data_IF_126351399954
#
_entry.id   IF_126351399954
#
_cell.length_a   1.000
_cell.length_b   1.000
_cell.length_c   1.000
_cell.angle_alpha   90.00
_cell.angle_beta   90.00
_cell.angle_gamma   90.00
#
_symmetry.space_group_name_H-M   'P 1'
#
loop_
_entity.id
_entity.type
_entity.pdbx_description
1 polymer ?
#
# COMPACT_ATOMS: atom_id res chain seq x y z
N UNK A 1 -6.37 -3.52 1.16
CA UNK A 1 -4.97 -3.25 1.10
C UNK A 1 -5.17 -1.48 0.38
N UNK A 2 -4.50 -0.63 1.21
CA UNK A 2 -4.58 0.98 1.37
C UNK A 2 -3.03 1.61 1.11
N UNK A 3 -3.25 2.53 0.53
CA UNK A 3 -1.69 3.64 1.16
C UNK A 3 -1.90 4.25 2.44
N UNK A 4 -1.17 4.12 2.89
CA UNK A 4 -0.45 5.07 3.77
C UNK A 4 -0.15 6.53 3.71
N UNK A 5 -0.65 7.70 4.85
CA UNK A 5 -0.03 9.10 3.82
C UNK A 5 1.39 9.24 4.69
N UNK A 6 2.74 9.04 3.40
CA UNK A 6 3.78 9.47 3.77
C UNK A 6 4.18 11.03 3.63
N UNK A 7 3.56 11.45 4.65
CA UNK A 7 3.78 13.23 5.06
C UNK A 7 4.98 13.69 5.71
N UNK A 8 5.62 12.59 5.73
CA UNK A 8 6.42 12.73 7.11
C UNK A 8 7.96 12.36 7.24
N UNK A 9 7.96 12.08 6.05
CA UNK A 9 9.44 11.56 5.42
C UNK A 9 10.40 12.65 5.82
N UNK A 10 11.79 12.91 6.33
CA UNK A 10 12.59 13.63 6.60
C UNK A 10 13.62 13.11 5.05
N UNK A 11 13.92 14.54 4.22
CA UNK A 11 14.65 14.03 3.03
C UNK A 11 15.82 14.66 3.39
N UNK A 12 16.79 13.39 3.53
CA UNK A 12 18.55 13.51 3.64
C UNK A 12 18.36 14.28 1.79
N UNK A 13 19.11 15.23 1.85
CA UNK A 13 19.14 15.57 0.67
C UNK A 13 21.07 15.86 0.93
N UNK A 14 21.27 14.33 0.14
CA UNK A 14 22.99 14.08 0.30
C UNK A 14 23.53 14.99 -1.49
N UNK A 15 24.13 15.64 -0.89
CA UNK A 15 24.63 16.58 -2.56
C UNK A 15 25.67 15.59 -3.02
N UNK A 16 25.43 15.44 -4.52
CA UNK A 16 27.01 15.29 -5.06
C UNK A 16 26.74 15.46 -6.58
N UNK A 17 27.79 16.00 -7.19
CA UNK A 17 28.31 17.28 -8.21
C UNK A 17 28.15 16.35 -9.28
N UNK A 18 27.99 16.52 -10.84
CA UNK A 18 27.66 16.06 -12.19
C UNK A 18 29.68 15.61 -12.81
N UNK A 19 29.35 14.42 -13.94
CA UNK A 19 29.83 14.31 -14.59
C UNK A 19 28.66 13.63 -15.53
N UNK A 20 29.46 13.83 -16.55
CA UNK A 20 28.09 13.82 -18.26
C UNK A 20 28.81 13.04 -18.62
N UNK A 21 28.18 11.33 -19.12
CA UNK A 21 28.21 10.63 -20.79
C UNK A 21 27.89 9.81 -20.94
N UNK A 22 27.01 9.52 -21.84
CA UNK A 22 26.08 8.75 -22.95
C UNK A 22 25.53 7.55 -22.54
N UNK A 23 24.48 7.60 -22.06
CA UNK A 23 23.35 6.75 -22.24
C UNK A 23 21.99 6.65 -22.92
N UNK A 24 21.89 5.06 -23.50
CA UNK A 24 21.20 5.15 -24.82
C UNK A 24 19.75 5.09 -23.59
N UNK A 25 18.56 5.44 -24.36
CA UNK A 25 16.98 5.44 -24.13
C UNK A 25 16.92 3.65 -23.99
N UNK A 26 17.08 3.52 -22.36
CA UNK A 26 16.36 2.42 -21.58
C UNK A 26 14.99 3.24 -21.21
N UNK A 27 14.18 3.13 -21.65
CA UNK A 27 12.97 3.63 -21.46
C UNK A 27 12.66 3.27 -19.73
N UNK A 28 12.86 3.96 -18.34
CA UNK A 28 13.14 3.40 -17.21
C UNK A 28 11.44 2.94 -16.56
N UNK A 29 12.04 1.77 -16.34
CA UNK A 29 11.23 1.45 -15.04
C UNK A 29 12.67 2.44 -14.46
N UNK A 30 11.50 3.24 -13.85
CA UNK A 30 12.35 3.50 -12.44
C UNK A 30 11.91 2.91 -11.65
N UNK A 31 13.46 2.47 -10.92
CA UNK A 31 13.62 1.33 -9.88
C UNK A 31 13.36 2.19 -9.24
N UNK A 32 12.02 2.06 -8.35
CA UNK A 32 12.16 3.07 -6.86
C UNK A 32 13.51 2.33 -5.74
N UNK A 33 14.47 2.89 -5.90
CA UNK A 33 15.27 2.60 -4.87
C UNK A 33 14.44 2.87 -3.33
N UNK A 34 13.24 1.97 -3.33
CA UNK A 34 12.91 2.23 -2.35
C UNK A 34 12.24 1.26 -1.40
N UNK A 35 11.95 0.53 -0.12
CA UNK A 35 11.81 -0.75 0.52
C UNK A 35 10.49 -0.02 0.42
N UNK A 36 9.23 -1.39 0.03
CA UNK A 36 7.90 -0.98 0.57
C UNK A 36 7.18 -1.94 1.77
N UNK A 37 6.64 -1.33 2.62
CA UNK A 37 6.21 -1.63 4.18
C UNK A 37 5.16 -1.99 3.88
N UNK A 38 4.81 -2.98 4.40
CA UNK A 38 3.44 -3.19 4.10
C UNK A 38 2.92 -4.13 5.65
N UNK A 39 1.50 -3.91 6.24
CA UNK A 39 1.40 -4.77 7.70
C UNK A 39 -0.09 -4.93 7.44
N UNK A 40 0.18 -6.50 7.30
CA UNK A 40 -1.17 -7.07 6.87
C UNK A 40 -1.76 -8.09 8.30
N UNK A 41 -2.80 -9.06 8.08
CA UNK A 41 -2.81 -10.01 8.73
C UNK A 41 -2.48 -11.51 8.39
N UNK A 42 -1.55 -11.72 9.96
CA UNK A 42 -0.39 -13.49 10.02
C UNK A 42 -1.72 -14.27 9.03
N UNK A 43 -0.73 -15.50 8.37
CA UNK A 43 -1.27 -16.58 7.49
C UNK A 43 -2.31 -16.10 6.20
N UNK A 44 -2.38 -14.56 5.73
CA UNK A 44 -3.18 -13.95 5.33
C UNK A 44 -2.56 -13.80 3.43
N UNK A 45 -1.39 -14.29 3.67
CA UNK A 45 -0.50 -14.47 1.91
C UNK A 45 -0.31 -15.36 1.71
N UNK A 46 0.22 -15.92 0.38
CA UNK A 46 0.78 -16.94 -0.22
C UNK A 46 2.74 -17.06 -0.17
N UNK A 47 3.18 -18.20 0.28
CA UNK A 47 4.80 -18.10 0.87
C UNK A 47 5.53 -17.66 -0.28
N UNK A 48 5.01 -17.33 -1.27
CA UNK A 48 5.98 -16.77 -2.64
C UNK A 48 5.75 -15.85 -3.23
N UNK A 49 5.00 -15.20 -2.39
CA UNK A 49 4.07 -13.73 -3.34
C UNK A 49 4.66 -12.87 -3.09
N UNK A 50 5.70 -12.48 -1.85
CA UNK A 50 6.85 -11.46 -1.75
C UNK A 50 7.56 -12.03 -2.43
N UNK A 51 8.24 -12.63 -2.54
CA UNK A 51 9.84 -13.30 -3.37
C UNK A 51 9.43 -13.11 -4.86
N UNK A 52 8.47 -13.16 -4.91
CA UNK A 52 7.88 -13.33 -6.63
C UNK A 52 8.14 -11.65 -7.18
N UNK A 53 7.12 -11.25 -5.90
CA UNK A 53 7.04 -9.67 -6.45
C UNK A 53 8.65 -8.90 -6.17
N UNK A 54 9.39 -8.99 -5.49
CA UNK A 54 10.77 -8.46 -5.50
C UNK A 54 11.36 -9.09 -6.63
N UNK A 55 11.01 -10.39 -6.83
CA UNK A 55 12.43 -10.62 -8.25
C UNK A 55 11.56 -10.17 -9.88
N UNK A 56 10.26 -9.80 -9.51
CA UNK A 56 10.17 -9.09 -11.15
C UNK A 56 10.28 -7.82 -10.86
N UNK A 57 9.71 -7.05 -9.63
CA UNK A 57 10.22 -5.32 -9.57
C UNK A 57 11.76 -4.50 -8.86
N UNK A 58 12.43 -6.01 -8.55
CA UNK A 58 13.16 -5.19 -7.63
C UNK A 58 13.07 -4.47 -6.59
N UNK A 59 11.48 -4.16 -5.97
CA UNK A 59 11.77 -3.46 -4.92
C UNK A 59 11.52 -4.51 -3.46
N UNK A 60 12.20 -4.11 -2.43
CA UNK A 60 12.71 -4.50 -1.07
C UNK A 60 10.98 -4.74 -0.57
N UNK A 61 10.28 -5.43 -0.03
CA UNK A 61 9.63 -5.64 0.98
C UNK A 61 9.73 -5.85 1.96
N UNK A 62 9.51 -4.88 3.16
CA UNK A 62 9.35 -5.05 4.50
C UNK A 62 8.09 -5.50 4.83
N UNK A 63 7.84 -6.73 5.42
CA UNK A 63 6.71 -7.38 5.59
C UNK A 63 6.26 -7.75 7.08
N UNK A 64 4.90 -7.26 7.83
CA UNK A 64 4.52 -7.23 9.29
C UNK A 64 3.27 -7.51 9.17
N UNK A 65 3.02 -8.63 10.38
CA UNK A 65 2.21 -9.10 10.79
C UNK A 65 1.50 -8.47 11.53
N UNK A 66 0.09 -8.67 11.75
CA UNK A 66 -1.37 -8.42 12.88
C UNK A 66 -1.89 -9.63 13.33
N UNK A 67 -2.47 -9.61 14.47
CA UNK A 67 -3.91 -10.87 14.47
C UNK A 67 -4.97 -10.19 14.89
N UNK A 68 -5.16 -8.57 15.16
CA UNK A 68 -6.14 -7.86 16.03
C UNK A 68 -6.31 -6.96 15.10
N UNK A 69 -7.69 -6.03 15.01
CA UNK A 69 -7.72 -4.66 14.31
C UNK A 69 -7.64 -3.58 15.07
N UNK A 70 -7.58 -4.03 16.83
CA UNK A 70 -7.27 -2.53 17.58
C UNK A 70 -5.85 -2.76 17.40
N UNK A 71 -5.24 -3.57 17.69
CA UNK A 71 -2.99 -3.55 17.25
C UNK A 71 -3.08 -2.64 15.99
N UNK A 72 -3.54 -2.69 14.65
CA UNK A 72 -3.32 -2.06 13.72
C UNK A 72 -4.02 -0.31 13.92
N UNK A 73 -5.38 -0.17 14.24
CA UNK A 73 -6.36 0.93 14.47
C UNK A 73 -5.48 1.60 15.63
N UNK A 74 -4.64 1.46 16.66
CA UNK A 74 -3.38 1.98 17.10
C UNK A 74 -2.40 2.53 16.94
N UNK A 75 -1.98 1.88 16.26
CA UNK A 75 -0.69 2.10 15.21
C UNK A 75 -0.97 3.02 14.43
N UNK A 76 -2.74 2.85 13.27
CA UNK A 76 -2.14 3.77 12.50
C UNK A 76 -2.86 5.54 13.40
N UNK A 77 -3.41 4.95 14.31
CA UNK A 77 -3.97 6.89 15.10
C UNK A 77 -2.71 7.10 15.41
N UNK A 78 -1.61 6.14 16.15
CA UNK A 78 -0.32 7.13 16.47
C UNK A 78 -0.10 8.13 15.89
N UNK A 79 -0.14 7.82 14.56
CA UNK A 79 0.40 8.31 13.40
C UNK A 79 2.37 7.85 13.22
N UNK A 80 2.78 8.61 11.97
CA UNK A 80 4.17 8.18 11.06
C UNK A 80 4.34 6.42 11.45
N UNK A 81 3.35 5.68 11.05
CA UNK A 81 3.28 4.01 11.24
C UNK A 81 4.24 3.18 10.84
N UNK A 82 5.26 4.30 9.81
CA UNK A 82 6.48 3.50 8.65
C UNK A 82 5.85 2.41 7.73
N UNK A 83 4.48 2.48 7.56
CA UNK A 83 3.93 1.56 6.60
C UNK A 83 3.29 2.25 5.00
N UNK A 84 3.64 1.72 4.59
CA UNK A 84 2.89 2.28 3.26
C UNK A 84 2.04 1.28 2.80
N UNK A 85 1.36 0.20 3.15
CA UNK A 85 0.34 -0.24 2.64
C UNK A 85 -0.03 -1.21 3.75
N UNK A 86 -1.80 -0.83 4.54
CA UNK A 86 -2.11 -1.96 5.64
C UNK A 86 -3.44 -1.98 5.27
N UNK A 87 -3.84 -3.38 6.01
CA UNK A 87 -5.17 -4.71 5.57
C UNK A 87 -5.78 -3.71 6.57
N UNK A 88 -6.68 -3.39 6.87
CA UNK A 88 -8.19 -3.65 8.20
C UNK A 88 -9.03 -4.36 7.07
N UNK A 89 -10.12 -4.61 8.57
CA UNK A 89 -11.47 -4.59 8.02
C UNK A 89 -12.50 -3.98 7.48
N UNK A 90 -13.31 -3.99 6.85
CA UNK A 90 -14.36 -2.95 6.42
C UNK A 90 -15.12 -2.36 7.96
N UNK A 91 -15.16 -2.14 8.80
CA UNK A 91 -15.92 -1.94 9.65
C UNK A 91 -14.85 -1.08 10.01
N UNK A 92 -13.34 -1.00 10.33
CA UNK A 92 -12.51 -0.56 11.25
C UNK A 92 -11.82 0.41 10.00
N UNK A 93 -11.89 0.33 8.66
CA UNK A 93 -11.66 0.79 7.80
C UNK A 93 -12.91 1.95 7.40
N UNK A 94 -14.17 2.32 7.60
CA UNK A 94 -14.95 3.35 7.25
C UNK A 94 -14.98 4.00 8.50
N UNK A 95 -14.61 3.80 9.74
CA UNK A 95 -14.02 4.86 10.53
C UNK A 95 -13.25 5.45 10.86
N UNK A 96 -11.83 4.91 10.13
CA UNK A 96 -10.55 5.32 9.79
C UNK A 96 -10.57 6.52 8.37
N UNK A 97 -11.17 5.49 7.61
CA UNK A 97 -11.58 6.87 6.49
C UNK A 97 -12.34 8.20 6.81
N UNK A 98 -13.27 8.24 7.48
CA UNK A 98 -13.58 9.66 8.30
C UNK A 98 -13.03 10.25 9.00
N UNK A 99 -11.67 9.57 9.40
CA UNK A 99 -10.57 10.53 10.18
C UNK A 99 -9.23 10.36 9.37
N UNK A 100 -9.59 10.48 8.23
CA UNK A 100 -8.62 11.16 7.02
C UNK A 100 -7.07 10.39 7.04
N UNK A 101 -6.88 8.99 7.82
CA UNK A 101 -5.64 8.65 7.66
C UNK A 101 -4.97 8.21 6.40
N UNK A 102 -5.68 7.64 5.45
CA UNK A 102 -5.60 7.25 4.24
C UNK A 102 -5.35 8.49 2.66
N UNK A 103 -4.77 8.11 2.13
CA UNK A 103 -4.91 8.91 1.03
C UNK A 103 -5.73 8.40 -0.12
N UNK A 104 -6.72 8.83 -0.85
CA UNK A 104 -7.41 8.71 -1.86
C UNK A 104 -6.00 7.87 -2.91
N UNK A 105 -6.41 7.02 -3.54
CA UNK A 105 -6.24 5.81 -4.60
C UNK A 105 -6.52 5.99 -6.19
N UNK A 106 -5.14 6.68 -6.48
CA UNK A 106 -5.15 7.44 -8.08
C UNK A 106 -5.18 6.09 -9.08
N UNK A 107 -6.37 5.94 -9.32
CA UNK A 107 -6.98 4.09 -10.05
C UNK A 107 -5.95 4.53 -11.43
N UNK A 108 -5.93 5.12 -12.02
CA UNK A 108 -5.17 5.19 -13.22
C UNK A 108 -4.37 4.45 -12.91
N UNK A 109 -3.30 4.47 -12.03
CA UNK A 109 -2.11 3.77 -11.95
C UNK A 109 -2.69 2.21 -11.28
N UNK A 110 -3.55 1.65 -11.22
CA UNK A 110 -3.71 0.44 -10.79
C UNK A 110 -4.65 0.03 -11.97
N UNK A 111 -3.52 -0.72 -12.97
CA UNK A 111 -3.63 -1.38 -14.67
C UNK A 111 -5.05 -2.25 -14.13
N UNK A 112 -4.58 -3.27 -13.43
CA UNK A 112 -5.44 -4.36 -12.61
C UNK A 112 -6.96 -4.42 -12.32
N UNK A 113 -7.30 -3.15 -11.62
CA UNK A 113 -8.61 -2.24 -11.33
C UNK A 113 -9.94 -3.29 -11.83
N UNK A 114 -9.36 -3.26 -13.01
CA UNK A 114 -10.67 -4.14 -13.86
C UNK A 114 -11.06 -4.90 -13.78
N UNK A 115 -10.30 -5.81 -12.85
CA UNK A 115 -10.25 -7.66 -12.77
C UNK A 115 -11.31 -7.47 -10.81
N UNK A 116 -11.45 -6.40 -10.26
CA UNK A 116 -11.89 -6.47 -9.17
C UNK A 116 -13.46 -7.12 -9.66
N UNK A 117 -14.37 -7.98 -8.41
CA UNK A 117 -15.14 -8.27 -8.69
C UNK A 117 -16.54 -6.85 -8.41
N UNK A 118 -17.71 -6.69 -9.01
CA UNK A 118 -18.63 -5.52 -8.87
C UNK A 118 -19.52 -5.77 -7.73
N UNK A 119 -19.67 -6.48 -7.31
CA UNK A 119 -20.53 -7.11 -6.44
C UNK A 119 -19.81 -6.67 -4.71
N UNK A 120 -18.60 -7.33 -4.78
CA UNK A 120 -17.52 -7.27 -3.61
C UNK A 120 -17.71 -5.65 -3.70
N UNK A 121 -16.46 -4.67 -4.98
CA UNK A 121 -16.69 -3.34 -4.55
C UNK A 121 -17.69 -2.81 -4.14
N UNK A 122 -19.21 -2.98 -4.47
CA UNK A 122 -20.51 -2.48 -4.20
C UNK A 122 -20.53 -2.38 -2.61
N UNK A 123 -20.29 -3.52 -1.84
CA UNK A 123 -20.46 -4.18 -0.48
C UNK A 123 -19.27 -2.90 0.02
N UNK A 124 -18.12 -3.45 -0.59
CA UNK A 124 -16.96 -2.57 0.12
C UNK A 124 -17.46 -0.37 0.52
N UNK A 125 -17.99 -0.37 -0.64
CA UNK A 125 -18.56 0.98 -0.62
C UNK A 125 -18.89 1.20 0.38
N UNK A 126 -19.68 0.52 0.49
CA UNK A 126 -20.37 0.36 2.01
C UNK A 126 -19.89 1.38 3.44
N UNK A 127 -18.31 0.94 3.21
CA UNK A 127 -17.44 1.62 4.12
C UNK A 127 -15.96 2.32 3.72
N UNK A 128 -16.38 2.50 2.18
CA UNK A 128 -15.25 3.65 1.72
C UNK A 128 -16.11 3.95 0.48
N UNK A 129 -17.01 4.97 0.35
CA UNK A 129 -17.92 5.76 -0.49
C UNK A 129 -17.22 5.94 -1.65
N UNK A 130 -17.32 5.18 -2.75
CA UNK A 130 -17.01 5.22 -4.13
C UNK A 130 -15.67 4.69 -4.26
N UNK A 131 -15.39 3.77 -3.28
CA UNK A 131 -13.80 3.10 -3.15
C UNK A 131 -12.67 3.50 -3.31
N UNK A 132 -12.62 5.00 -2.67
CA UNK A 132 -11.69 6.08 -2.77
C UNK A 132 -10.44 5.65 -1.94
N UNK A 133 -10.63 4.32 -1.55
CA UNK A 133 -9.17 4.23 -0.57
C UNK A 133 -8.42 2.91 -0.77
N UNK A 134 -9.89 2.32 -0.84
CA UNK A 134 -9.47 0.68 -0.42
C UNK A 134 -9.67 0.09 -1.74
N UNK A 135 -8.66 -1.28 -2.04
CA UNK A 135 -8.71 -2.09 -2.71
C UNK A 135 -9.52 -3.71 -1.77
N UNK A 136 -10.15 -4.45 -2.09
CA UNK A 136 -10.40 -5.80 -1.32
C UNK A 136 -9.38 -6.83 -1.77
N UNK A 137 -8.81 -7.19 -0.70
CA UNK A 137 -7.78 -8.24 -0.90
C UNK A 137 -8.42 -9.78 -0.76
N UNK A 138 -9.29 -10.11 0.56
CA UNK A 138 -9.90 -11.26 0.61
C UNK A 138 -11.02 -11.19 1.49
N UNK A 139 -11.99 -11.78 1.63
CA UNK A 139 -13.09 -12.09 2.58
C UNK A 139 -14.02 -13.12 3.04
N UNK A 140 -14.36 -13.50 4.17
CA UNK A 140 -14.93 -14.44 4.83
C UNK A 140 -16.14 -14.53 5.67
N UNK A 141 -16.88 -15.31 6.10
CA UNK A 141 -18.14 -15.34 7.06
C UNK A 141 -17.36 -15.99 8.47
#
# INVERSE_FOLDING_TARGET
MMIANSKYRPRWVGLATVLAAATTLAAGAAAAEGQLHILNWSDYIAEDTIENFEAETGIDVIYDVFDSNEVLEGKLLAGNTGYDLVVPTGSFLERQVAVGIFQPLDRSRLTNYGNLNGEILERVAGHDPGNAHAIPYMWGT
#
